data_IF_540224221324
#
_entry.id   IF_540224221324
#
_cell.length_a   1.000
_cell.length_b   1.000
_cell.length_c   1.000
_cell.angle_alpha   90.00
_cell.angle_beta   90.00
_cell.angle_gamma   90.00
#
_symmetry.space_group_name_H-M   'P 1'
#
loop_
_entity.id
_entity.type
_entity.pdbx_description
1 polymer ?
#
# COMPACT_ATOMS: atom_id res chain seq x y z
N UNK A 1 -75.54 25.75 -8.25
CA UNK A 1 -74.83 24.06 -7.96
C UNK A 1 -73.52 25.30 -8.01
N UNK A 2 -72.60 25.20 -7.22
CA UNK A 2 -70.73 25.71 -7.61
C UNK A 2 -70.23 24.56 -7.63
N UNK A 3 -69.55 23.73 -8.40
CA UNK A 3 -68.54 23.43 -8.56
C UNK A 3 -67.22 23.91 -8.20
N UNK A 4 -66.35 23.28 -7.19
CA UNK A 4 -65.34 23.74 -6.57
C UNK A 4 -64.18 22.77 -7.03
N UNK A 5 -63.62 23.04 -8.07
CA UNK A 5 -62.09 22.23 -9.18
C UNK A 5 -61.24 22.14 -7.56
N UNK A 6 -60.66 21.12 -6.97
CA UNK A 6 -59.57 20.71 -6.36
C UNK A 6 -58.43 20.67 -7.16
N UNK A 7 -57.39 21.57 -7.77
CA UNK A 7 -56.01 21.13 -8.50
C UNK A 7 -55.35 20.84 -6.61
N UNK A 8 -55.00 19.41 -7.56
CA UNK A 8 -53.79 18.59 -6.54
C UNK A 8 -52.48 18.79 -7.11
N UNK A 9 -51.80 19.71 -6.37
CA UNK A 9 -50.19 19.86 -6.69
C UNK A 9 -49.30 18.71 -6.51
N UNK A 10 -49.14 18.31 -7.90
CA UNK A 10 -48.07 17.61 -7.93
C UNK A 10 -46.42 18.28 -6.87
N UNK A 11 -46.20 17.62 -5.93
CA UNK A 11 -45.16 17.86 -5.15
C UNK A 11 -43.62 17.13 -6.32
N UNK A 12 -43.04 18.17 -6.88
CA UNK A 12 -42.02 17.56 -7.64
C UNK A 12 -41.18 17.33 -6.42
N UNK A 13 -40.64 15.96 -6.27
CA UNK A 13 -39.53 15.93 -5.22
C UNK A 13 -38.32 16.28 -6.10
N UNK A 14 -37.78 16.80 -5.39
CA UNK A 14 -36.18 17.48 -5.93
C UNK A 14 -35.37 16.24 -5.72
N UNK A 15 -34.60 16.02 -7.11
CA UNK A 15 -33.04 15.00 -6.80
C UNK A 15 -32.27 15.95 -6.16
N UNK A 16 -31.79 15.37 -4.57
CA UNK A 16 -30.56 15.14 -4.31
C UNK A 16 -29.56 15.02 -4.72
N UNK A 17 -28.97 16.14 -5.87
CA UNK A 17 -27.82 16.08 -6.26
C UNK A 17 -26.66 15.45 -4.99
N UNK A 18 -26.39 14.43 -4.79
CA UNK A 18 -25.04 13.60 -4.05
C UNK A 18 -24.30 14.52 -4.12
N UNK A 19 -23.76 15.49 -3.17
CA UNK A 19 -22.33 16.40 -3.51
C UNK A 19 -21.05 15.66 -3.77
N UNK A 20 -20.72 15.37 -4.72
CA UNK A 20 -19.35 14.57 -4.72
C UNK A 20 -18.19 14.80 -3.71
N UNK A 21 -17.83 13.76 -3.00
CA UNK A 21 -16.23 14.90 -1.90
C UNK A 21 -15.83 15.66 -3.00
N UNK A 22 -15.79 16.37 -1.90
CA UNK A 22 -14.40 17.40 -2.70
C UNK A 22 -13.11 17.21 -2.43
N UNK A 23 -12.46 16.39 -3.37
CA UNK A 23 -10.84 15.81 -3.63
C UNK A 23 -10.07 16.87 -3.48
N UNK A 24 -9.29 17.12 -2.01
CA UNK A 24 -8.35 18.17 -1.92
C UNK A 24 -7.52 17.63 -2.83
N UNK A 25 -6.40 18.56 -3.89
CA UNK A 25 -5.48 18.05 -4.18
C UNK A 25 -4.22 18.74 -3.44
N UNK A 26 -3.17 18.04 -3.28
CA UNK A 26 -1.49 18.77 -2.41
C UNK A 26 -0.83 19.06 -3.25
N UNK A 27 0.16 19.67 -3.06
CA UNK A 27 1.16 20.07 -4.09
C UNK A 27 2.43 18.99 -2.81
N UNK A 28 2.16 18.71 -1.44
CA UNK A 28 2.88 18.05 -0.62
C UNK A 28 2.83 16.70 -0.09
N UNK A 29 2.91 16.00 0.14
CA UNK A 29 2.76 14.61 0.45
C UNK A 29 3.84 14.49 1.70
N UNK A 30 3.22 14.64 2.93
CA UNK A 30 4.30 14.50 3.93
C UNK A 30 4.71 12.54 4.73
N UNK A 31 5.26 11.87 3.53
CA UNK A 31 6.04 10.79 3.87
C UNK A 31 7.26 10.92 4.29
N UNK A 32 7.96 10.38 4.89
CA UNK A 32 9.34 9.27 4.89
C UNK A 32 9.57 8.59 4.32
N UNK A 33 10.59 8.31 4.04
CA UNK A 33 10.73 7.10 2.89
C UNK A 33 10.28 6.82 1.57
N UNK A 34 9.90 7.39 0.75
CA UNK A 34 8.91 7.04 -0.02
C UNK A 34 9.48 6.66 -1.21
N UNK A 35 8.77 5.98 -1.57
CA UNK A 35 8.67 4.89 -2.77
C UNK A 35 7.37 5.09 -3.91
N UNK A 36 7.55 5.48 -5.18
CA UNK A 36 6.58 5.43 -6.16
C UNK A 36 6.52 4.03 -6.89
N UNK A 37 5.14 3.42 -6.86
CA UNK A 37 4.88 2.73 -8.06
C UNK A 37 4.06 3.56 -9.58
N UNK A 38 4.69 3.27 -10.57
CA UNK A 38 3.83 3.96 -11.64
C UNK A 38 3.27 2.68 -12.49
N UNK A 39 1.98 2.96 -12.49
CA UNK A 39 1.32 1.92 -12.95
C UNK A 39 -0.67 2.64 -13.53
N UNK A 40 -0.77 2.09 -14.86
CA UNK A 40 -2.06 2.10 -15.14
C UNK A 40 -2.13 3.89 -15.57
N UNK A 41 -0.84 4.75 -15.85
CA UNK A 41 -0.55 6.15 -16.32
C UNK A 41 -0.44 6.84 -15.06
N UNK A 42 -1.06 6.43 -14.16
CA UNK A 42 -0.78 7.22 -12.64
C UNK A 42 0.49 6.50 -11.00
N UNK A 43 0.50 7.29 -11.16
CA UNK A 43 1.59 7.44 -9.65
C UNK A 43 1.25 7.28 -8.74
N UNK A 44 1.40 6.52 -8.08
CA UNK A 44 1.63 6.03 -6.31
C UNK A 44 2.53 6.20 -5.95
N UNK A 45 1.98 7.04 -4.74
CA UNK A 45 3.51 7.23 -3.50
C UNK A 45 3.40 6.51 -1.87
N UNK A 46 4.04 6.07 -1.59
CA UNK A 46 3.77 5.70 -0.17
C UNK A 46 4.98 5.60 0.65
N UNK A 47 5.07 5.56 1.73
CA UNK A 47 5.50 5.94 2.97
C UNK A 47 5.44 5.98 4.00
N UNK A 48 6.15 6.06 5.00
CA UNK A 48 6.38 6.36 6.44
C UNK A 48 5.92 7.20 6.75
N UNK A 49 4.55 7.50 7.67
CA UNK A 49 3.98 8.57 8.25
C UNK A 49 2.67 7.90 9.15
N UNK A 50 1.97 6.96 9.68
CA UNK A 50 1.01 6.75 10.28
C UNK A 50 1.88 5.48 11.21
N UNK A 51 1.60 5.56 12.36
CA UNK A 51 1.91 4.67 13.05
C UNK A 51 1.52 2.89 13.18
N UNK A 52 0.09 2.85 12.36
CA UNK A 52 -0.64 1.79 12.40
C UNK A 52 -0.92 0.96 11.06
N UNK A 53 -0.15 1.72 10.15
CA UNK A 53 -0.04 1.48 8.37
C UNK A 53 -0.03 2.30 7.81
N UNK A 54 -0.08 2.45 6.71
CA UNK A 54 0.07 3.02 5.51
C UNK A 54 -0.89 3.86 4.79
N UNK A 55 -0.61 5.16 4.79
CA UNK A 55 -1.14 5.90 3.75
C UNK A 55 -0.43 5.68 1.94
N UNK A 56 -1.61 5.82 1.26
CA UNK A 56 -1.14 6.05 -0.58
C UNK A 56 -1.82 7.38 -1.04
N UNK A 57 -0.81 8.00 -1.73
CA UNK A 57 -1.50 9.30 -2.78
C UNK A 57 -1.31 8.54 -3.70
N UNK A 58 -2.07 9.21 -5.04
CA UNK A 58 -1.98 9.23 -6.14
C UNK A 58 -1.95 10.52 -6.91
N UNK A 59 -1.20 10.64 -8.18
CA UNK A 59 -0.88 11.26 -8.87
C UNK A 59 -1.00 11.23 -10.44
N UNK A 60 -1.26 12.19 -11.67
CA UNK A 60 -1.26 11.94 -13.01
C UNK A 60 -0.32 12.84 -13.47
N UNK A 61 0.56 13.87 -12.15
CA UNK A 61 1.75 14.51 -13.12
C UNK A 61 2.80 14.92 -11.97
N UNK A 62 2.45 14.14 -10.93
CA UNK A 62 3.96 14.27 -9.68
C UNK A 62 3.77 15.78 -9.32
N UNK A 63 2.94 16.82 -9.72
CA UNK A 63 2.75 17.89 -9.18
C UNK A 63 1.50 17.86 -7.98
N UNK A 64 0.51 17.47 -8.50
CA UNK A 64 -0.66 17.45 -7.63
C UNK A 64 -1.39 15.67 -7.18
N UNK A 65 -0.99 15.81 -5.77
CA UNK A 65 -1.43 14.44 -5.04
C UNK A 65 -2.63 14.54 -4.10
N UNK A 66 -3.40 13.29 -4.33
CA UNK A 66 -4.90 12.60 -3.97
C UNK A 66 -4.79 12.30 -2.85
N UNK A 67 -5.03 12.38 -1.64
CA UNK A 67 -4.87 11.58 -0.66
C UNK A 67 -5.73 10.11 -0.68
N UNK A 68 -5.50 8.99 -0.90
CA UNK A 68 -6.85 7.91 -0.83
C UNK A 68 -7.66 7.69 0.51
N UNK A 69 -9.00 7.98 0.52
CA UNK A 69 -9.62 7.97 1.61
C UNK A 69 -9.34 6.91 2.53
N UNK A 70 -8.81 5.99 2.30
CA UNK A 70 -8.53 4.38 3.26
C UNK A 70 -7.23 4.50 3.76
N UNK A 71 -6.33 3.64 4.29
CA UNK A 71 -5.20 3.50 4.39
C UNK A 71 -5.19 2.00 3.24
N UNK A 72 -3.97 2.22 2.60
CA UNK A 72 -3.28 1.08 1.96
C UNK A 72 -3.25 -0.13 2.42
N UNK A 73 -2.73 -0.12 3.84
CA UNK A 73 -2.24 -0.83 4.61
C UNK A 73 -2.92 -0.68 6.28
N UNK A 74 -3.47 -1.67 6.87
CA UNK A 74 -3.92 -1.12 8.16
C UNK A 74 -3.21 -2.68 9.13
N UNK A 75 -2.50 -2.18 10.53
CA UNK A 75 -2.51 -3.20 11.50
C UNK A 75 -3.53 -4.19 11.50
N UNK A 76 -4.60 -4.28 11.00
CA UNK A 76 -5.83 -4.95 11.06
C UNK A 76 -6.45 -5.97 10.22
N UNK A 77 -4.80 -5.76 9.32
CA UNK A 77 -4.48 -6.63 7.77
C UNK A 77 -3.64 -7.25 7.66
N UNK A 78 -2.77 -7.18 9.07
CA UNK A 78 -0.89 -7.65 8.77
C UNK A 78 -0.64 -7.51 10.42
N UNK A 79 0.63 -8.03 10.03
CA UNK A 79 1.34 -8.21 11.41
C UNK A 79 1.72 -7.20 11.83
N UNK A 80 2.17 -6.75 13.05
CA UNK A 80 2.49 -6.10 14.07
C UNK A 80 1.68 -4.89 14.07
N UNK A 81 1.27 -4.02 15.66
CA UNK A 81 0.32 -2.77 16.00
C UNK A 81 1.38 -1.66 15.77
N UNK A 82 2.33 -1.31 15.52
CA UNK A 82 3.02 -0.39 14.93
C UNK A 82 4.28 -0.05 14.53
N UNK A 83 5.06 0.93 14.19
CA UNK A 83 6.22 1.26 14.04
C UNK A 83 6.33 0.50 12.21
N UNK A 84 5.18 1.25 11.59
CA UNK A 84 5.30 0.86 9.50
C UNK A 84 5.87 1.51 9.69
N UNK A 85 6.81 1.08 8.27
CA UNK A 85 8.67 1.81 8.16
C UNK A 85 8.79 1.31 6.33
N UNK A 86 9.13 2.17 5.65
CA UNK A 86 9.79 2.10 4.51
C UNK A 86 9.00 0.61 3.79
N UNK A 87 7.37 1.11 3.17
CA UNK A 87 7.00 0.33 2.49
C UNK A 87 7.38 0.32 0.70
N UNK A 88 7.65 -0.27 0.44
CA UNK A 88 7.80 -0.56 -1.39
C UNK A 88 6.57 -1.40 -2.19
N UNK A 89 6.44 -0.75 -2.70
CA UNK A 89 5.00 -1.67 -3.74
C UNK A 89 5.69 -2.50 -5.42
N UNK A 90 5.39 -3.63 -5.52
CA UNK A 90 5.55 -4.35 -6.78
C UNK A 90 4.32 -4.52 -7.26
N UNK A 91 4.06 -4.55 -8.61
CA UNK A 91 3.32 -4.78 -9.56
C UNK A 91 3.53 -6.09 -10.23
N UNK A 92 3.32 -7.96 -9.57
CA UNK A 92 3.88 -8.43 -10.25
C UNK A 92 2.62 -9.25 -11.30
N UNK A 93 3.33 -9.25 -12.59
CA UNK A 93 2.32 -9.78 -13.80
C UNK A 93 1.71 -10.88 -13.93
N UNK A 94 2.57 -11.81 -13.36
CA UNK A 94 2.25 -13.79 -13.15
C UNK A 94 1.05 -13.48 -12.55
N UNK A 95 1.05 -12.62 -11.27
CA UNK A 95 -0.11 -13.10 -10.02
C UNK A 95 -0.97 -12.17 -10.02
N UNK A 96 -1.29 -11.21 -11.42
CA UNK A 96 -1.92 -9.60 -11.19
C UNK A 96 -1.93 -9.29 -10.12
N UNK A 97 -0.84 -9.16 -8.98
CA UNK A 97 -1.21 -8.44 -7.73
C UNK A 97 -0.11 -7.50 -7.62
N UNK A 98 -0.64 -7.03 -6.68
CA UNK A 98 0.33 -5.87 -6.28
C UNK A 98 1.12 -6.52 -4.74
N UNK A 99 2.29 -6.52 -4.34
CA UNK A 99 3.24 -7.09 -3.19
C UNK A 99 3.90 -5.61 -2.46
N UNK A 100 3.21 -5.74 -1.52
CA UNK A 100 3.73 -4.54 -0.80
C UNK A 100 4.59 -4.86 0.63
N UNK A 101 6.35 -4.75 0.78
CA UNK A 101 7.56 -5.20 1.28
C UNK A 101 7.12 -3.76 1.94
N UNK A 102 7.45 -4.04 3.41
CA UNK A 102 7.60 -3.09 4.59
C UNK A 102 8.52 -4.04 5.82
N UNK A 103 8.88 -3.16 6.68
CA UNK A 103 8.60 -3.24 8.12
C UNK A 103 7.95 -3.08 9.21
N UNK A 104 7.73 -3.42 9.69
CA UNK A 104 6.48 -3.29 11.43
C UNK A 104 6.91 -3.57 12.57
N UNK A 105 7.32 -3.22 13.70
CA UNK A 105 7.84 -3.71 14.72
C UNK A 105 9.75 -4.35 14.59
N UNK A 106 10.09 -3.67 13.40
CA UNK A 106 11.34 -4.29 13.09
C UNK A 106 11.60 -5.66 12.57
N UNK A 107 10.46 -5.91 11.91
CA UNK A 107 10.30 -7.17 11.49
C UNK A 107 10.15 -6.78 9.93
N UNK A 108 10.98 -7.62 9.04
CA UNK A 108 10.39 -7.34 7.63
C UNK A 108 9.31 -8.18 7.16
N UNK A 109 8.18 -7.57 6.38
CA UNK A 109 7.08 -7.97 5.99
C UNK A 109 6.43 -8.39 4.43
N UNK A 110 5.50 -8.50 4.13
CA UNK A 110 4.70 -8.52 2.80
C UNK A 110 3.32 -8.62 2.74
N UNK A 111 2.40 -7.98 2.23
CA UNK A 111 1.25 -8.34 2.15
C UNK A 111 1.22 -7.95 0.72
N UNK A 112 -0.29 -8.69 0.28
CA UNK A 112 -0.61 -8.40 -1.15
C UNK A 112 -1.87 -7.73 -1.17
N UNK A 113 -2.26 -7.33 -2.46
CA UNK A 113 -3.56 -6.73 -2.61
C UNK A 113 -4.16 -6.75 -4.12
N UNK A 114 -5.09 -6.57 -4.73
CA UNK A 114 -5.74 -6.54 -5.90
C UNK A 114 -5.52 -4.77 -6.60
N UNK A 115 -5.39 -4.01 -6.07
CA UNK A 115 -5.47 -2.67 -6.18
C UNK A 115 -3.99 -1.67 -5.65
N UNK A 116 -3.62 -1.06 -6.63
CA UNK A 116 -2.37 -0.37 -5.68
C UNK A 116 -2.86 0.60 -4.72
N UNK A 117 -4.19 0.87 -4.72
CA UNK A 117 -4.60 1.89 -3.36
C UNK A 117 -4.86 0.66 -2.40
N UNK A 118 -4.63 -0.31 -2.47
CA UNK A 118 -5.21 -1.32 -1.09
C UNK A 118 -6.18 -1.97 -1.17
N UNK A 119 -6.95 -2.16 -0.39
CA UNK A 119 -6.44 -2.95 0.92
C UNK A 119 -5.54 -4.14 0.87
N UNK A 120 -4.16 -3.62 1.36
CA UNK A 120 -2.89 -4.50 1.20
C UNK A 120 -3.17 -5.62 2.66
N UNK A 121 -3.41 -7.23 2.35
CA UNK A 121 -3.43 -7.37 3.21
C UNK A 121 -2.53 -9.49 3.64
N UNK A 122 -2.03 -9.46 4.99
CA UNK A 122 -1.29 -10.84 4.50
C UNK A 122 -2.63 -11.92 4.72
N UNK A 123 -2.89 -13.39 4.77
CA UNK A 123 -3.17 -14.27 4.91
C UNK A 123 -2.50 -15.17 5.80
N UNK A 124 -1.75 -14.73 6.68
CA UNK A 124 -1.24 -15.41 7.87
C UNK A 124 -0.74 -13.74 8.35
N UNK A 125 -1.00 -13.52 9.87
CA UNK A 125 -0.27 -12.46 10.83
C UNK A 125 0.95 -12.53 10.62
N UNK A 126 1.99 -12.36 10.06
CA UNK A 126 3.51 -13.13 10.21
C UNK A 126 4.62 -12.02 9.80
N UNK A 127 5.88 -12.32 10.10
CA UNK A 127 7.13 -11.63 9.39
C UNK A 127 7.18 -12.61 8.37
N UNK A 128 8.12 -12.01 7.68
CA UNK A 128 8.93 -13.05 6.47
C UNK A 128 10.18 -13.72 7.49
N UNK A 129 10.57 -12.95 8.24
CA UNK A 129 11.96 -13.64 9.02
C UNK A 129 11.43 -13.47 10.82
N UNK A 130 11.54 -14.06 11.64
CA UNK A 130 11.12 -14.01 13.30
C UNK A 130 12.89 -13.18 13.84
N UNK A 131 13.77 -13.00 12.95
CA UNK A 131 15.01 -12.25 13.20
C UNK A 131 14.53 -10.58 13.00
N UNK A 132 15.06 -10.21 13.98
CA UNK A 132 14.99 -8.26 13.42
C UNK A 132 15.54 -8.10 12.57
N UNK A 133 15.15 -6.99 11.30
CA UNK A 133 15.21 -6.55 10.15
C UNK A 133 14.57 -5.69 9.56
N UNK A 134 14.92 -4.99 9.11
CA UNK A 134 14.29 -3.46 8.87
C UNK A 134 14.43 -3.00 7.31
N UNK A 135 13.62 -2.06 6.16
CA UNK A 135 14.38 -1.42 5.06
C UNK A 135 14.93 -2.51 4.19
N UNK A 136 13.16 -3.41 3.36
CA UNK A 136 13.55 -4.04 2.39
C UNK A 136 13.49 -3.64 1.15
N UNK A 137 13.71 -3.77 0.19
CA UNK A 137 13.80 -3.84 -1.07
C UNK A 137 14.00 -4.87 -1.84
N UNK A 138 13.11 -5.49 -3.04
CA UNK A 138 12.88 -6.37 -4.11
C UNK A 138 13.79 -5.97 -5.57
N UNK A 139 14.76 -6.88 -6.07
CA UNK A 139 15.29 -7.02 -6.96
C UNK A 139 14.64 -7.98 -7.87
N UNK A 140 13.84 -7.97 -8.90
CA UNK A 140 13.36 -8.85 -10.04
C UNK A 140 14.79 -9.03 -11.38
N UNK A 141 15.43 -10.20 -11.14
CA UNK A 141 15.87 -10.63 -12.04
C UNK A 141 15.61 -10.94 -13.59
N UNK A 142 16.50 -10.50 -14.55
CA UNK A 142 15.46 -11.04 -16.10
C UNK A 142 15.72 -12.36 -15.86
N UNK A 143 16.13 -13.44 -15.33
CA UNK A 143 16.04 -15.19 -14.92
C UNK A 143 15.04 -15.40 -14.38
N UNK A 144 13.69 -14.39 -14.64
CA UNK A 144 12.76 -14.81 -13.44
C UNK A 144 13.01 -14.80 -11.76
N UNK A 145 14.11 -14.79 -11.03
CA UNK A 145 14.35 -14.76 -9.62
C UNK A 145 13.81 -13.44 -9.14
N UNK A 146 13.56 -13.59 -8.36
CA UNK A 146 13.24 -12.27 -7.18
C UNK A 146 14.41 -12.18 -5.78
N UNK A 147 15.23 -11.35 -5.56
CA UNK A 147 15.72 -11.04 -4.28
C UNK A 147 15.85 -10.43 -3.47
N UNK A 148 15.31 -10.49 -2.21
CA UNK A 148 15.09 -9.38 -1.21
C UNK A 148 16.25 -9.01 -0.58
N UNK A 149 16.08 -7.57 -0.60
CA UNK A 149 17.53 -6.98 0.22
C UNK A 149 16.96 -6.30 2.04
N UNK A 150 17.52 -6.18 2.88
CA UNK A 150 17.00 -6.19 3.91
C UNK A 150 18.47 -5.45 4.89
N UNK A 151 17.98 -4.75 5.70
CA UNK A 151 19.09 -4.71 6.97
C UNK A 151 19.22 -5.79 8.02
N UNK A 152 19.74 -6.22 8.39
CA UNK A 152 19.64 -6.94 9.63
C UNK A 152 20.94 -5.76 11.24
N UNK A 153 20.53 -5.62 11.88
CA UNK A 153 21.57 -5.42 13.14
C UNK A 153 22.59 -6.39 13.85
N UNK A 154 23.33 -7.22 12.68
CA UNK A 154 24.48 -7.77 13.59
C UNK A 154 25.48 -7.24 12.69
N UNK A 155 26.42 -6.89 14.08
CA UNK A 155 27.95 -5.70 13.83
C UNK A 155 27.59 -4.43 13.52
N UNK A 156 26.16 -3.63 13.78
CA UNK A 156 25.90 -2.54 13.26
C UNK A 156 24.44 -3.02 12.05
N UNK A 157 24.68 -2.05 11.53
CA UNK A 157 23.39 -2.02 10.22
C UNK A 157 24.14 -2.55 8.95
N UNK A 158 23.83 -3.76 8.78
CA UNK A 158 24.41 -4.77 7.41
C UNK A 158 23.16 -5.18 6.30
N UNK A 159 24.11 -4.52 4.87
CA UNK A 159 23.00 -5.13 4.29
C UNK A 159 22.51 -6.57 3.81
N UNK A 160 21.36 -6.95 3.82
CA UNK A 160 21.83 -8.54 3.57
C UNK A 160 20.81 -9.17 2.29
N UNK A 161 21.29 -10.11 1.66
CA UNK A 161 20.74 -10.10 0.37
C UNK A 161 20.26 -12.34 0.45
N UNK A 162 19.00 -12.49 0.33
CA UNK A 162 18.57 -13.64 0.07
C UNK A 162 17.42 -13.71 -1.00
N UNK A 163 17.56 -15.00 -2.12
CA UNK A 163 16.54 -14.86 -3.01
C UNK A 163 15.17 -15.33 -2.25
N UNK A 164 14.07 -14.92 -3.03
CA UNK A 164 13.07 -15.17 -2.72
C UNK A 164 12.70 -16.35 -3.15
N UNK A 165 11.21 -16.83 -2.73
CA UNK A 165 10.65 -18.19 -3.07
C UNK A 165 9.73 -17.54 -4.32
N UNK A 166 9.04 -18.94 -4.90
CA UNK A 166 8.10 -18.51 -6.39
C UNK A 166 7.11 -17.46 -5.68
N UNK A 167 6.48 -18.28 -4.71
CA UNK A 167 5.80 -17.36 -4.06
C UNK A 167 5.63 -15.66 -3.16
N UNK A 168 7.03 -15.14 -3.34
CA UNK A 168 7.49 -13.80 -2.96
C UNK A 168 7.04 -13.69 -1.99
N UNK A 169 6.51 -14.75 -0.75
CA UNK A 169 6.58 -14.39 0.79
C UNK A 169 7.43 -14.68 1.69
N UNK A 170 8.24 -15.39 1.27
CA UNK A 170 9.59 -15.94 1.91
C UNK A 170 10.90 -16.14 1.35
N UNK A 171 11.54 -16.11 2.07
CA UNK A 171 13.18 -15.99 1.25
C UNK A 171 13.55 -17.76 1.25
N UNK A 172 14.56 -18.04 0.46
CA UNK A 172 15.32 -19.58 0.20
C UNK A 172 16.28 -18.98 1.73
N UNK A 173 16.58 -19.47 2.51
CA UNK A 173 17.38 -19.32 3.78
C UNK A 173 18.86 -19.57 3.40
N UNK A 174 19.30 -20.90 2.73
CA UNK A 174 20.20 -21.17 1.92
C UNK A 174 21.38 -20.18 1.22
N UNK A 175 20.00 -19.21 0.86
CA UNK A 175 20.98 -18.14 0.17
C UNK A 175 21.18 -16.38 0.52
N UNK A 176 20.66 -16.57 1.80
CA UNK A 176 21.16 -15.44 2.66
C UNK A 176 22.15 -15.17 2.70
N UNK A 177 22.83 -14.02 2.48
CA UNK A 177 24.01 -13.40 2.35
C UNK A 177 24.56 -12.03 2.43
N UNK A 178 26.05 -11.01 3.43
CA UNK A 178 25.78 -9.87 3.74
C UNK A 178 25.78 -9.60 2.29
#
# INVERSE_FOLDING_TARGET
>A
ASDVYKRQGKKEEGKVEEEKPVTVLSKTVPLADPYILVYDSLYYIYGTNVGTGFDVYYSKDLEYWERASALSLSHTNSYGESMFWAPEVYYVEKDKKFYMFYSTEEHICVATADSPLGPFKQDEHKPIREEKSIDTSVFFDEDGKAYLYFVRFNDGNVIWCAELKENLKEIKEETLTP
#
